data_IF_745994894002
#
_entry.id   IF_745994894002
#
_cell.length_a   1.000
_cell.length_b   1.000
_cell.length_c   1.000
_cell.angle_alpha   90.00
_cell.angle_beta   90.00
_cell.angle_gamma   90.00
#
_symmetry.space_group_name_H-M   'P 1'
#
loop_
_entity.id
_entity.type
_entity.pdbx_description
1 polymer ?
#
# COMPACT_ATOMS: atom_id res chain seq x y z
N UNK A 1 -11.87 -47.69 -38.53
CA UNK A 1 -12.77 -46.37 -38.67
C UNK A 1 -13.41 -45.99 -37.24
N UNK A 2 -12.74 -45.33 -36.29
CA UNK A 2 -12.37 -45.12 -34.63
C UNK A 2 -13.58 -43.96 -34.44
N UNK A 3 -14.67 -44.67 -33.88
CA UNK A 3 -15.35 -43.72 -32.76
C UNK A 3 -15.78 -44.82 -31.62
N UNK A 4 -14.94 -44.35 -30.74
CA UNK A 4 -15.49 -44.05 -29.12
C UNK A 4 -15.11 -43.19 -28.74
N UNK A 5 -16.03 -42.04 -28.54
CA UNK A 5 -15.42 -41.15 -27.41
C UNK A 5 -16.83 -40.24 -27.12
N UNK A 6 -17.27 -41.39 -25.90
CA UNK A 6 -18.88 -40.88 -25.27
C UNK A 6 -18.36 -41.26 -23.93
N UNK A 7 -18.91 -40.42 -23.13
CA UNK A 7 -19.10 -40.50 -21.50
C UNK A 7 -17.49 -40.38 -20.50
N UNK A 8 -16.87 -38.65 -21.13
CA UNK A 8 -15.74 -38.34 -20.06
C UNK A 8 -15.92 -36.99 -19.64
N UNK A 9 -16.97 -36.46 -19.87
CA UNK A 9 -17.87 -34.87 -20.13
C UNK A 9 -17.68 -34.28 -18.65
N UNK A 10 -18.54 -34.97 -17.39
CA UNK A 10 -19.16 -34.17 -16.81
C UNK A 10 -18.16 -34.04 -15.58
N UNK A 11 -17.58 -35.26 -15.05
CA UNK A 11 -16.61 -34.71 -14.48
C UNK A 11 -15.33 -33.97 -13.93
N UNK A 12 -15.01 -33.90 -15.99
CA UNK A 12 -14.02 -32.85 -16.13
C UNK A 12 -14.45 -31.85 -16.19
N UNK A 13 -15.19 -31.60 -16.53
CA UNK A 13 -16.21 -29.63 -16.51
C UNK A 13 -16.03 -29.43 -15.01
N UNK A 14 -16.38 -30.47 -13.97
CA UNK A 14 -16.67 -29.90 -13.06
C UNK A 14 -14.91 -29.49 -12.29
N UNK A 15 -14.10 -30.47 -12.78
CA UNK A 15 -12.98 -30.64 -12.47
C UNK A 15 -11.91 -29.34 -12.50
N UNK A 16 -12.46 -28.74 -13.84
CA UNK A 16 -11.60 -27.81 -14.65
C UNK A 16 -12.71 -26.23 -13.87
N UNK A 17 -13.61 -26.40 -13.65
CA UNK A 17 -14.39 -25.26 -12.74
C UNK A 17 -13.57 -24.85 -11.15
N UNK A 18 -13.52 -26.48 -10.61
CA UNK A 18 -12.92 -26.32 -8.99
C UNK A 18 -11.04 -25.80 -9.96
N UNK A 19 -10.55 -26.62 -10.59
CA UNK A 19 -9.24 -25.71 -10.90
C UNK A 19 -9.25 -23.99 -11.32
N UNK A 20 -10.08 -23.58 -11.90
CA UNK A 20 -10.19 -22.29 -11.74
C UNK A 20 -10.51 -21.16 -10.87
N UNK A 21 -11.41 -22.00 -10.23
CA UNK A 21 -11.44 -21.14 -9.06
C UNK A 21 -10.76 -21.34 -7.84
N UNK A 22 -9.56 -22.61 -7.86
CA UNK A 22 -8.20 -22.47 -7.00
C UNK A 22 -7.47 -21.44 -7.50
N UNK A 23 -7.65 -21.35 -8.31
CA UNK A 23 -6.32 -20.61 -9.68
C UNK A 23 -6.50 -19.36 -9.21
N UNK A 24 -7.77 -18.30 -9.40
CA UNK A 24 -8.19 -17.51 -9.31
C UNK A 24 -8.13 -17.16 -7.69
N UNK A 25 -8.39 -17.91 -6.82
CA UNK A 25 -8.20 -17.59 -5.54
C UNK A 25 -6.65 -17.62 -5.12
N UNK A 26 -5.37 -18.12 -5.76
CA UNK A 26 -3.88 -18.37 -5.49
C UNK A 26 -4.04 -17.04 -6.14
N UNK A 27 -4.15 -16.39 -7.26
CA UNK A 27 -3.90 -15.56 -7.98
C UNK A 27 -4.37 -13.82 -6.79
N UNK A 28 -5.60 -14.00 -6.72
CA UNK A 28 -6.04 -12.98 -5.92
C UNK A 28 -4.89 -12.85 -4.66
N UNK A 29 -5.50 -13.69 -3.81
CA UNK A 29 -4.20 -13.76 -2.48
C UNK A 29 -2.65 -13.19 -2.96
N UNK A 30 -2.11 -13.76 -3.53
CA UNK A 30 -0.82 -12.88 -4.43
C UNK A 30 -0.89 -12.02 -4.61
N UNK A 31 -1.82 -11.28 -5.28
CA UNK A 31 -1.47 -10.09 -5.68
C UNK A 31 -2.03 -8.68 -4.50
N UNK A 32 -2.74 -9.25 -3.88
CA UNK A 32 -2.84 -8.60 -2.35
C UNK A 32 -1.61 -8.79 -1.26
N UNK A 33 -1.03 -10.13 -1.08
CA UNK A 33 0.11 -10.03 -0.42
C UNK A 33 1.23 -9.30 -1.15
N UNK A 34 1.48 -8.85 -2.25
CA UNK A 34 2.35 -8.62 -3.21
C UNK A 34 1.94 -6.71 -2.26
N UNK A 35 0.81 -6.72 -2.58
CA UNK A 35 0.31 -4.96 -2.02
C UNK A 35 1.27 -4.87 -0.19
N UNK A 36 0.57 -5.70 0.09
CA UNK A 36 1.30 -5.65 1.31
C UNK A 36 2.51 -6.13 1.69
N UNK A 37 3.11 -6.39 1.23
CA UNK A 37 4.81 -6.57 1.03
C UNK A 37 5.30 -5.24 0.27
N UNK A 38 4.73 -4.42 -0.78
CA UNK A 38 5.14 -3.20 -0.98
C UNK A 38 4.58 -2.34 -0.08
N UNK A 39 3.82 -2.02 0.58
CA UNK A 39 3.68 -1.38 1.67
C UNK A 39 4.41 -1.45 3.07
N UNK A 40 5.06 -2.85 2.82
CA UNK A 40 5.79 -2.76 4.62
C UNK A 40 7.30 -2.77 3.48
N UNK A 41 7.97 -2.73 2.62
CA UNK A 41 9.09 -2.52 2.30
C UNK A 41 9.46 -1.27 1.99
N UNK A 42 8.60 -0.74 1.50
CA UNK A 42 8.83 0.56 1.38
C UNK A 42 9.51 1.46 2.69
N UNK A 43 10.41 1.54 2.98
CA UNK A 43 10.84 2.23 3.93
C UNK A 43 10.12 3.03 4.72
N UNK A 44 10.25 3.01 5.70
CA UNK A 44 8.94 3.44 6.29
C UNK A 44 9.89 3.83 7.72
N UNK A 45 11.31 3.64 7.54
CA UNK A 45 11.66 4.55 8.28
C UNK A 45 11.41 5.71 8.44
N UNK A 46 10.86 6.25 9.36
CA UNK A 46 10.58 7.33 9.75
C UNK A 46 11.47 8.07 9.84
N UNK A 47 12.52 8.66 9.00
CA UNK A 47 13.60 9.36 8.77
C UNK A 47 13.05 10.31 9.89
N UNK A 48 14.42 10.70 11.14
CA UNK A 48 13.70 11.68 12.46
C UNK A 48 13.40 12.93 11.60
N UNK A 49 12.00 13.47 11.02
CA UNK A 49 12.07 14.66 10.69
C UNK A 49 11.77 15.45 11.64
N UNK A 50 12.74 15.71 11.76
CA UNK A 50 13.09 17.60 12.57
C UNK A 50 12.07 18.32 12.12
N UNK A 51 11.59 19.33 13.34
CA UNK A 51 10.44 19.92 13.47
C UNK A 51 11.51 20.82 12.30
N UNK A 52 10.11 21.53 11.76
CA UNK A 52 10.15 22.82 11.15
C UNK A 52 11.41 23.91 11.44
N UNK A 53 12.65 24.04 11.20
CA UNK A 53 13.66 25.18 11.76
C UNK A 53 14.46 23.78 12.21
N UNK A 54 14.38 23.31 12.33
CA UNK A 54 15.90 22.06 13.44
C UNK A 54 16.71 21.61 12.35
N UNK A 55 16.64 21.47 10.84
CA UNK A 55 17.97 21.02 10.08
C UNK A 55 18.70 21.81 9.76
N UNK A 56 19.70 21.78 10.14
CA UNK A 56 21.50 22.28 9.85
C UNK A 56 22.15 22.17 8.34
N UNK A 57 20.90 21.49 7.59
CA UNK A 57 21.17 21.33 5.96
C UNK A 57 21.90 19.94 5.62
N UNK A 58 22.15 20.02 4.20
CA UNK A 58 22.58 18.81 3.31
C UNK A 58 21.97 17.45 3.32
N UNK A 59 21.81 16.89 4.78
CA UNK A 59 21.51 15.90 4.86
C UNK A 59 20.53 14.89 6.09
N UNK A 60 19.54 16.29 6.21
CA UNK A 60 18.01 16.02 7.42
C UNK A 60 17.51 16.77 6.54
N UNK A 61 15.98 15.54 6.32
CA UNK A 61 14.85 15.91 5.92
C UNK A 61 14.14 16.69 6.64
N UNK A 62 13.95 17.82 6.95
CA UNK A 62 12.99 19.05 7.44
C UNK A 62 11.79 18.58 7.02
N UNK A 63 10.57 18.59 7.79
CA UNK A 63 9.06 18.92 7.32
C UNK A 63 9.01 20.26 6.26
N UNK A 64 8.33 20.15 5.60
CA UNK A 64 8.24 20.99 4.45
C UNK A 64 7.00 22.44 5.31
N UNK A 65 7.22 23.75 4.41
CA UNK A 65 6.47 24.94 5.69
C UNK A 65 5.28 24.51 4.66
N UNK A 66 4.23 24.64 5.80
CA UNK A 66 2.43 24.92 5.90
C UNK A 66 2.47 26.11 4.89
N UNK A 67 1.57 25.74 3.79
CA UNK A 67 1.10 27.22 3.23
C UNK A 67 -0.05 27.99 4.00
N UNK A 68 0.10 27.35 5.14
CA UNK A 68 -1.26 27.91 6.24
C UNK A 68 -1.30 29.62 6.39
N UNK A 69 -2.02 30.75 5.83
CA UNK A 69 -1.79 31.94 5.88
C UNK A 69 -2.11 31.70 7.40
N UNK A 70 -1.98 31.42 8.59
CA UNK A 70 -2.40 31.90 9.89
C UNK A 70 -1.60 33.41 10.38
N UNK A 71 -2.97 33.96 10.03
CA UNK A 71 -3.04 35.58 10.45
C UNK A 71 -2.20 35.44 11.95
N UNK A 72 -1.24 35.89 12.41
CA UNK A 72 -0.78 36.33 13.66
C UNK A 72 -1.73 36.97 14.33
N UNK A 73 -2.82 36.26 15.00
CA UNK A 73 -3.89 36.51 16.04
C UNK A 73 -2.38 37.38 17.16
N UNK A 74 -3.05 38.47 17.32
CA UNK A 74 -2.00 39.34 18.04
C UNK A 74 -2.70 39.15 19.55
N UNK A 75 -2.67 37.91 20.20
CA UNK A 75 -3.18 37.06 21.61
C UNK A 75 -2.01 36.92 22.28
N UNK A 76 -0.84 36.45 22.16
CA UNK A 76 0.25 35.47 22.74
C UNK A 76 1.18 36.70 23.10
N UNK A 77 1.31 37.97 22.63
CA UNK A 77 2.65 39.07 22.56
C UNK A 77 1.99 39.61 24.90
N UNK A 78 1.09 39.29 25.43
CA UNK A 78 0.62 39.61 26.37
C UNK A 78 0.56 38.94 27.06
N UNK A 79 1.67 37.69 27.88
CA UNK A 79 1.44 36.40 28.43
C UNK A 79 3.07 36.58 28.57
N UNK A 80 3.85 37.28 28.47
CA UNK A 80 5.36 37.33 29.06
C UNK A 80 5.76 38.98 29.90
N UNK A 81 4.52 39.33 30.97
CA UNK A 81 5.20 40.00 31.83
C UNK A 81 5.04 38.76 32.93
#
# INVERSE_FOLDING_TARGET
MSSAAASHGGWKAKSIVWLSIGIGLIVFAAANAHLLYVAVSSQPDCVAHLSHGEGNGTKSFSAATSSCSSKPSMTTKAQVE
#
